data_IF_177724080321
#
_entry.id   IF_177724080321
#
_cell.length_a   1.000
_cell.length_b   1.000
_cell.length_c   1.000
_cell.angle_alpha   90.00
_cell.angle_beta   90.00
_cell.angle_gamma   90.00
#
_symmetry.space_group_name_H-M   'P 1'
#
loop_
_entity.id
_entity.type
_entity.pdbx_description
1 polymer ?
#
# COMPACT_ATOMS: atom_id res chain seq x y z
N UNK A 1 2.58 -0.19 -4.62
CA UNK A 1 5.12 0.29 -4.73
C UNK A 1 5.65 -0.86 -5.19
N UNK A 2 5.34 -1.83 -4.45
CA UNK A 2 6.07 -3.29 -4.98
C UNK A 2 5.50 -4.38 -5.55
N UNK A 3 5.71 -4.91 -6.40
CA UNK A 3 5.68 -6.25 -7.47
C UNK A 3 5.93 -7.39 -6.50
N UNK A 4 4.83 -8.06 -6.39
CA UNK A 4 4.89 -9.77 -5.57
C UNK A 4 4.71 -10.71 -6.67
N UNK A 5 4.19 -10.27 -7.81
CA UNK A 5 3.80 -11.47 -8.65
C UNK A 5 4.67 -13.05 -8.92
N UNK A 6 5.89 -12.83 -8.23
CA UNK A 6 6.56 -14.00 -8.37
C UNK A 6 6.46 -15.03 -7.28
N UNK A 7 5.82 -14.66 -5.97
CA UNK A 7 5.08 -15.27 -4.99
C UNK A 7 3.69 -15.82 -5.73
N UNK A 8 2.81 -15.24 -6.75
CA UNK A 8 1.59 -15.94 -7.28
C UNK A 8 2.15 -17.03 -8.04
N UNK A 9 3.50 -16.71 -8.81
CA UNK A 9 4.30 -17.81 -9.96
C UNK A 9 4.57 -19.16 -8.98
N UNK A 10 4.95 -18.55 -7.80
CA UNK A 10 5.44 -19.88 -6.69
C UNK A 10 4.21 -20.93 -6.22
N UNK A 11 3.58 -19.90 -6.35
CA UNK A 11 1.99 -20.56 -6.30
C UNK A 11 1.47 -21.81 -6.48
N UNK A 12 1.27 -21.28 -8.31
CA UNK A 12 1.17 -21.64 -9.26
C UNK A 12 1.52 -22.59 -9.42
N UNK A 13 2.69 -23.18 -9.52
CA UNK A 13 4.04 -23.93 -9.54
C UNK A 13 3.96 -25.16 -8.56
N UNK A 14 3.64 -24.49 -7.18
CA UNK A 14 3.53 -25.55 -5.93
C UNK A 14 2.03 -26.18 -5.68
N UNK A 15 1.18 -25.63 -6.48
CA UNK A 15 -0.36 -26.01 -6.12
C UNK A 15 -0.54 -25.45 -4.67
N UNK A 16 -0.40 -24.22 -4.02
CA UNK A 16 -0.47 -23.59 -2.94
C UNK A 16 -1.52 -22.51 -3.02
N UNK A 17 -2.26 -22.90 -1.98
CA UNK A 17 -2.76 -21.35 -1.64
C UNK A 17 -2.71 -20.42 -1.28
N UNK A 18 -3.05 -19.19 -0.46
CA UNK A 18 -1.84 -17.90 0.39
C UNK A 18 -2.02 -19.20 1.39
N UNK A 19 -1.13 -18.78 2.37
CA UNK A 19 -0.61 -18.98 3.81
C UNK A 19 0.14 -17.71 4.16
N UNK A 20 -0.21 -17.42 5.32
CA UNK A 20 0.44 -16.37 6.16
C UNK A 20 2.14 -16.72 6.13
N UNK A 21 2.15 -17.43 6.40
CA UNK A 21 3.86 -18.16 7.00
C UNK A 21 4.57 -17.82 5.40
N UNK A 22 3.98 -18.92 4.55
CA UNK A 22 4.36 -18.53 3.61
C UNK A 22 4.79 -17.50 2.68
N UNK A 23 3.98 -16.38 3.17
CA UNK A 23 3.90 -14.65 2.73
C UNK A 23 5.03 -14.23 3.47
N UNK A 24 5.20 -14.58 5.08
CA UNK A 24 5.81 -13.85 5.96
C UNK A 24 7.37 -14.60 5.26
N UNK A 25 7.93 -15.95 4.91
CA UNK A 25 8.73 -15.89 4.32
C UNK A 25 9.15 -15.49 2.59
N UNK A 26 8.02 -15.27 2.04
CA UNK A 26 8.61 -14.65 0.96
C UNK A 26 8.74 -12.75 1.35
N UNK A 27 8.27 -12.47 2.03
CA UNK A 27 9.00 -10.66 2.29
C UNK A 27 10.15 -11.32 3.30
N UNK A 28 10.91 -11.84 3.90
CA UNK A 28 12.13 -12.18 4.38
C UNK A 28 13.06 -12.69 3.13
N UNK A 29 12.59 -12.93 2.27
CA UNK A 29 13.88 -13.54 1.05
C UNK A 29 13.77 -12.10 0.11
N UNK A 30 13.10 -11.06 0.69
CA UNK A 30 14.08 -9.81 -0.12
C UNK A 30 13.98 -9.78 -1.39
N UNK A 31 12.78 -10.25 -2.06
CA UNK A 31 12.72 -10.21 -3.73
C UNK A 31 11.27 -9.28 -4.39
N UNK A 32 10.97 -8.75 -3.84
CA UNK A 32 10.22 -7.63 -4.02
C UNK A 32 11.02 -6.92 -5.49
N UNK A 33 9.97 -6.69 -6.59
CA UNK A 33 10.11 -5.80 -7.65
C UNK A 33 9.61 -4.53 -7.44
N UNK A 34 10.15 -3.27 -7.84
CA UNK A 34 8.99 -1.97 -7.74
C UNK A 34 8.09 -2.46 -9.38
N UNK A 35 6.78 -1.70 -9.22
CA UNK A 35 6.19 -1.40 -10.50
C UNK A 35 6.58 -0.50 -11.09
N UNK A 36 6.17 -0.18 -12.21
CA UNK A 36 6.82 0.54 -13.07
C UNK A 36 6.12 2.08 -12.74
N UNK A 37 7.12 3.22 -13.06
CA UNK A 37 6.79 4.52 -12.25
C UNK A 37 6.81 4.82 -11.04
N UNK A 38 6.15 3.70 -10.10
CA UNK A 38 6.41 3.85 -9.21
C UNK A 38 7.36 3.89 -7.80
N UNK A 39 9.02 4.20 -8.19
CA UNK A 39 9.96 4.71 -7.66
C UNK A 39 10.18 6.51 -7.78
N UNK A 40 9.60 6.46 -9.09
CA UNK A 40 9.70 8.02 -10.20
C UNK A 40 8.67 8.71 -9.19
N UNK A 41 7.47 8.21 -9.38
CA UNK A 41 6.39 8.97 -8.20
C UNK A 41 6.90 9.49 -6.71
N UNK A 42 7.10 8.35 -6.36
CA UNK A 42 7.70 8.36 -4.88
C UNK A 42 8.10 9.40 -4.64
N UNK A 43 9.69 9.49 -5.50
CA UNK A 43 10.94 10.27 -4.77
C UNK A 43 10.32 11.81 -5.48
N UNK A 44 9.87 11.74 -6.77
CA UNK A 44 9.04 13.35 -7.04
C UNK A 44 8.36 13.81 -5.78
N UNK A 45 7.39 12.76 -5.40
CA UNK A 45 6.66 13.85 -4.29
C UNK A 45 7.11 13.90 -3.07
N UNK A 46 7.96 12.87 -2.64
CA UNK A 46 8.66 13.54 -1.31
C UNK A 46 10.15 14.23 -1.80
N UNK A 47 10.22 15.07 -3.00
CA UNK A 47 11.38 16.01 -3.56
C UNK A 47 10.26 17.24 -3.64
N UNK A 48 8.83 17.36 -3.76
CA UNK A 48 8.30 18.73 -3.83
C UNK A 48 7.18 19.12 -2.97
N UNK A 49 7.58 18.83 -1.59
CA UNK A 49 7.33 19.69 -0.53
C UNK A 49 5.84 18.53 -0.15
N UNK A 50 5.82 17.31 -1.08
CA UNK A 50 4.91 16.42 -0.56
C UNK A 50 5.81 15.32 0.58
N UNK A 51 5.25 14.24 1.46
CA UNK A 51 5.29 13.27 2.28
C UNK A 51 4.51 11.87 1.51
N UNK A 52 5.32 11.39 1.20
CA UNK A 52 4.70 9.68 0.74
C UNK A 52 4.71 8.71 2.28
N UNK A 53 3.62 8.44 2.22
CA UNK A 53 3.30 7.79 3.55
C UNK A 53 2.66 5.88 3.23
N UNK A 54 3.31 4.81 3.63
CA UNK A 54 3.24 3.56 3.21
C UNK A 54 2.32 3.15 4.03
N UNK A 55 0.34 3.15 3.67
CA UNK A 55 -0.12 2.34 4.64
C UNK A 55 -0.29 1.01 3.89
N UNK A 56 0.43 -0.03 5.06
CA UNK A 56 0.17 -1.44 4.23
C UNK A 56 -0.35 -2.31 5.34
N UNK A 57 -0.77 -3.94 4.44
CA UNK A 57 -1.42 -5.12 5.12
C UNK A 57 -0.08 -5.79 5.30
N UNK A 58 1.08 -5.72 5.21
CA UNK A 58 2.38 -6.58 5.78
C UNK A 58 2.11 -6.20 7.16
N UNK A 59 2.53 -7.08 8.00
CA UNK A 59 2.45 -6.98 9.22
C UNK A 59 3.84 -6.10 9.89
N UNK A 60 3.35 -5.58 11.22
CA UNK A 60 4.70 -4.82 11.74
C UNK A 60 5.82 -5.15 12.29
N UNK A 61 5.17 -6.34 12.94
CA UNK A 61 5.85 -7.58 14.04
C UNK A 61 6.83 -8.59 13.28
N UNK A 62 6.53 -8.73 11.98
CA UNK A 62 7.04 -9.62 10.99
C UNK A 62 7.73 -9.54 9.77
N UNK A 63 7.01 -8.42 9.03
CA UNK A 63 7.27 -8.27 7.75
C UNK A 63 7.87 -6.72 7.18
N UNK A 64 8.45 -5.81 9.05
CA UNK A 64 8.96 -4.54 8.08
C UNK A 64 9.88 -4.57 7.71
N UNK A 65 11.28 -5.46 8.77
CA UNK A 65 12.83 -5.19 7.91
C UNK A 65 12.67 -5.81 6.66
N UNK A 66 12.01 -7.09 5.96
CA UNK A 66 12.05 -7.61 4.34
C UNK A 66 11.57 -6.09 3.39
N UNK A 67 10.46 -5.34 4.15
CA UNK A 67 9.23 -4.59 3.17
C UNK A 67 10.50 -3.16 3.68
N UNK A 68 11.39 -2.62 4.17
CA UNK A 68 12.50 -1.73 4.31
C UNK A 68 13.94 -1.74 3.53
N UNK A 69 14.14 -2.95 3.63
CA UNK A 69 15.15 -3.20 2.98
C UNK A 69 14.98 -3.30 1.21
N UNK A 70 13.69 -4.13 0.57
CA UNK A 70 13.35 -4.17 -0.14
C UNK A 70 13.16 -2.71 -1.19
N UNK A 71 12.43 -1.99 -0.07
CA UNK A 71 12.11 -0.55 -0.71
C UNK A 71 13.46 0.43 -0.74
N UNK A 72 14.38 0.17 0.03
CA UNK A 72 15.83 0.87 -0.18
C UNK A 72 16.39 0.10 -1.32
N UNK A 73 16.45 -0.87 -1.53
CA UNK A 73 17.00 -1.62 -2.39
C UNK A 73 16.48 -1.18 -3.82
N UNK A 74 15.35 -0.72 -3.88
CA UNK A 74 14.32 -0.31 -4.60
C UNK A 74 14.79 0.88 -5.15
N UNK A 75 15.78 1.66 -4.36
CA UNK A 75 15.60 3.21 -4.50
C UNK A 75 14.26 4.12 -4.68
N UNK A 76 13.69 3.57 -3.56
CA UNK A 76 12.70 4.78 -2.97
C UNK A 76 13.74 5.30 -1.59
N UNK A 77 13.01 6.59 -1.86
CA UNK A 77 13.46 7.85 -0.90
C UNK A 77 12.76 7.94 -0.22
N UNK A 78 12.49 8.24 1.30
CA UNK A 78 11.93 8.74 2.31
C UNK A 78 11.40 7.17 3.24
N UNK A 79 12.07 6.41 3.32
CA UNK A 79 11.97 5.48 3.84
C UNK A 79 12.44 4.87 5.15
N UNK A 80 11.99 6.03 5.61
CA UNK A 80 12.49 6.03 7.30
C UNK A 80 11.39 5.39 7.70
N UNK A 81 11.50 4.83 9.08
CA UNK A 81 9.98 4.18 9.88
C UNK A 81 9.19 4.80 10.15
N UNK A 82 8.64 6.08 10.36
CA UNK A 82 7.87 6.83 10.80
C UNK A 82 6.69 7.23 9.24
N UNK A 83 7.40 7.00 7.99
CA UNK A 83 7.02 6.79 6.87
C UNK A 83 5.60 5.40 6.62
N UNK A 84 5.77 4.41 7.53
CA UNK A 84 5.20 2.94 7.77
C UNK A 84 4.19 2.93 8.32
N UNK A 85 3.22 2.84 7.57
CA UNK A 85 1.70 1.98 8.81
C UNK A 85 1.34 0.90 8.48
N UNK A 86 2.19 -0.05 8.91
CA UNK A 86 2.11 -1.34 8.66
C UNK A 86 1.06 -1.88 9.56
N UNK A 87 0.44 -3.41 9.15
CA UNK A 87 -0.69 -4.06 9.97
C UNK A 87 -0.22 -4.11 11.21
N UNK A 88 -1.23 -3.43 12.32
CA UNK A 88 -0.89 -4.45 13.65
C UNK A 88 -1.90 -5.39 14.04
N UNK A 89 -3.38 -4.95 14.94
CA UNK A 89 -4.71 -5.80 14.40
C UNK A 89 -5.51 -6.00 13.84
N UNK A 90 -5.63 -4.84 13.13
CA UNK A 90 -7.09 -4.79 12.12
C UNK A 90 -6.47 -4.55 10.54
N UNK A 91 -6.80 -5.06 9.62
CA UNK A 91 -6.77 -4.84 7.93
C UNK A 91 -7.57 -3.45 7.70
N UNK A 92 -8.63 -2.93 8.31
CA UNK A 92 -8.72 -1.94 7.79
C UNK A 92 -7.78 -0.86 8.19
N UNK A 93 -7.72 0.09 6.53
CA UNK A 93 -6.65 1.37 6.55
C UNK A 93 -7.41 3.02 7.41
N UNK A 94 -8.71 2.85 7.37
CA UNK A 94 -8.74 4.20 7.98
C UNK A 94 -8.71 4.55 9.03
N UNK A 95 -8.17 3.84 10.59
CA UNK A 95 -7.55 4.22 11.79
C UNK A 95 -5.36 5.00 11.42
N UNK A 96 -5.15 4.61 10.35
CA UNK A 96 -4.10 4.37 9.90
C UNK A 96 -4.02 5.53 9.12
N UNK A 97 -4.93 6.30 8.72
CA UNK A 97 -5.22 7.55 7.83
C UNK A 97 -5.60 8.73 8.52
N UNK A 98 -6.38 8.60 9.25
CA UNK A 98 -6.42 9.59 10.65
C UNK A 98 -5.06 9.46 11.33
N UNK A 99 -4.39 8.50 12.08
CA UNK A 99 -3.25 8.69 12.65
C UNK A 99 -2.21 9.66 11.52
N UNK A 100 -1.91 9.70 10.31
CA UNK A 100 -1.33 10.53 9.16
C UNK A 100 -2.01 11.72 9.55
N UNK A 101 -3.49 12.22 9.51
CA UNK A 101 -4.10 13.56 9.25
C UNK A 101 -3.59 14.17 10.80
N UNK A 102 -3.72 13.40 12.16
CA UNK A 102 -3.54 13.92 13.41
C UNK A 102 -2.37 14.70 13.63
N UNK A 103 -1.24 14.10 12.74
CA UNK A 103 0.19 14.64 12.54
C UNK A 103 0.10 16.04 11.86
N UNK A 104 -0.97 16.62 11.31
CA UNK A 104 -1.20 18.00 10.36
C UNK A 104 -0.91 17.69 9.09
N UNK A 105 -0.91 16.57 8.67
CA UNK A 105 -0.88 16.35 7.31
C UNK A 105 -2.47 16.36 6.46
N UNK A 106 -2.65 16.92 5.68
CA UNK A 106 -3.57 16.95 4.52
C UNK A 106 -3.36 15.79 3.42
N UNK A 107 -4.21 14.62 3.43
CA UNK A 107 -4.08 13.48 2.68
C UNK A 107 -4.89 14.19 1.27
N UNK A 108 -3.83 14.52 0.33
CA UNK A 108 -3.92 15.20 -1.21
C UNK A 108 -4.40 14.11 -2.16
N UNK A 109 -3.96 12.90 -2.12
CA UNK A 109 -4.11 11.80 -3.04
C UNK A 109 -3.71 10.59 -2.13
N UNK A 110 -4.67 9.14 -2.36
CA UNK A 110 -4.67 7.94 -2.32
C UNK A 110 -4.45 7.20 -3.59
N UNK A 111 -3.17 6.30 -3.57
CA UNK A 111 -2.93 5.41 -4.61
C UNK A 111 -3.17 3.69 -4.17
N UNK A 112 -3.84 2.94 -4.96
CA UNK A 112 -4.22 1.36 -4.30
C UNK A 112 -4.59 0.84 -5.06
N UNK A 113 -4.49 -0.98 -5.03
CA UNK A 113 -5.03 -1.76 -6.53
C UNK A 113 -6.59 -2.36 -5.35
N UNK A 114 -6.85 -1.70 -4.40
CA UNK A 114 -8.13 -2.80 -3.74
C UNK A 114 -9.06 -1.37 -3.06
N UNK A 115 -10.23 -1.37 -3.45
CA UNK A 115 -11.24 -0.31 -3.09
C UNK A 115 -10.99 0.17 -1.40
N UNK A 116 -11.01 -0.94 -0.83
CA UNK A 116 -10.22 -0.40 0.88
C UNK A 116 -9.20 0.23 0.99
N UNK A 117 -8.31 0.83 -0.20
CA UNK A 117 -7.22 1.87 -0.09
C UNK A 117 -7.99 3.03 0.04
N UNK A 118 -8.84 3.71 -0.04
CA UNK A 118 -9.37 4.69 -0.36
C UNK A 118 -10.22 4.84 0.82
N UNK A 119 -10.40 4.53 2.19
CA UNK A 119 -11.28 3.96 2.94
C UNK A 119 -12.31 3.33 3.33
N UNK A 120 -13.16 3.33 4.21
CA UNK A 120 -13.48 1.76 4.28
C UNK A 120 -14.70 1.52 4.57
N UNK A 121 -15.12 2.25 3.13
CA UNK A 121 -16.88 2.11 2.99
C UNK A 121 -17.30 1.07 2.07
N UNK A 122 -16.46 0.48 1.55
CA UNK A 122 -16.80 -0.57 1.24
C UNK A 122 -16.02 -2.29 1.65
N UNK A 123 -15.41 -1.62 3.01
CA UNK A 123 -14.48 -2.92 3.69
C UNK A 123 -15.54 -4.21 3.85
N UNK A 124 -14.84 -5.26 3.38
CA UNK A 124 -15.67 -6.62 3.70
C UNK A 124 -17.39 -6.96 3.27
N UNK A 125 -17.69 -5.94 1.61
CA UNK A 125 -18.77 -5.58 1.38
C UNK A 125 -18.38 -6.64 0.19
N UNK A 126 -19.62 -7.33 -0.63
CA UNK A 126 -19.45 -8.18 -1.52
C UNK A 126 -19.86 -7.37 -3.36
N UNK A 127 -19.15 -7.89 -3.99
CA UNK A 127 -18.66 -7.59 -5.34
C UNK A 127 -19.57 -6.23 -6.09
N UNK A 128 -21.17 -6.42 -6.12
CA UNK A 128 -22.01 -5.80 -6.11
C UNK A 128 -22.05 -4.29 -5.62
N UNK A 129 -22.06 -4.35 -4.15
CA UNK A 129 -21.79 -2.90 -3.39
C UNK A 129 -20.86 -2.28 -3.61
N UNK A 130 -19.33 -2.98 -3.87
CA UNK A 130 -18.56 -2.25 -4.52
C UNK A 130 -18.05 -1.67 -5.84
N UNK A 131 -18.97 -2.19 -6.74
CA UNK A 131 -18.89 -1.37 -7.82
C UNK A 131 -20.25 -0.47 -7.92
N UNK A 132 -21.21 -0.53 -7.35
CA UNK A 132 -22.40 0.59 -7.31
C UNK A 132 -21.54 1.88 -6.10
N UNK A 133 -20.34 2.21 -4.98
CA UNK A 133 -19.94 2.58 -4.97
C UNK A 133 -18.99 2.94 -6.03
N UNK A 134 -18.02 2.63 -7.31
CA UNK A 134 -17.31 2.69 -7.78
C UNK A 134 -18.22 4.09 -8.30
N UNK A 135 -19.47 3.49 -9.08
CA UNK A 135 -20.44 4.16 -10.26
C UNK A 135 -20.81 5.45 -9.31
N UNK A 136 -20.89 6.07 -8.04
CA UNK A 136 -21.56 6.89 -7.05
C UNK A 136 -20.35 7.27 -6.96
N UNK A 137 -19.08 7.19 -7.17
CA UNK A 137 -17.79 8.33 -6.71
C UNK A 137 -16.95 8.41 -8.21
N UNK A 138 -17.44 8.19 -9.42
CA UNK A 138 -16.72 7.81 -10.67
C UNK A 138 -16.51 9.63 -11.28
N UNK A 139 -17.57 10.56 -10.80
CA UNK A 139 -16.74 12.01 -10.97
C UNK A 139 -16.05 12.80 -10.26
N UNK A 140 -16.16 12.14 -8.81
CA UNK A 140 -15.03 12.69 -8.02
C UNK A 140 -13.66 11.89 -7.69
N UNK A 141 -13.53 11.48 -8.98
CA UNK A 141 -12.64 10.13 -9.39
C UNK A 141 -11.38 10.28 -9.55
N UNK A 142 -10.49 11.89 -8.66
CA UNK A 142 -8.63 12.32 -8.34
C UNK A 142 -8.55 11.48 -7.69
N UNK A 143 -8.53 10.10 -7.42
CA UNK A 143 -7.57 9.22 -7.12
C UNK A 143 -7.12 8.27 -8.04
N UNK A 144 -5.79 7.94 -7.98
CA UNK A 144 -5.28 7.11 -9.12
C UNK A 144 -5.51 5.70 -8.61
N UNK A 145 -6.14 4.90 -9.05
CA UNK A 145 -6.51 3.57 -9.10
C UNK A 145 -5.36 3.19 -9.70
N UNK A 146 -4.29 2.66 -9.51
CA UNK A 146 -3.37 1.44 -10.17
C UNK A 146 -3.89 0.45 -9.72
N UNK A 147 -4.63 -0.46 -10.68
CA UNK A 147 -4.95 -1.77 -10.40
C UNK A 147 -3.73 -2.49 -10.36
N UNK A 148 -2.85 -3.26 -9.42
CA UNK A 148 -2.05 -3.77 -9.68
C UNK A 148 -1.08 -3.94 -7.76
N UNK A 149 -1.98 -5.16 -7.19
CA UNK A 149 -1.50 -5.61 -5.83
C UNK A 149 -0.45 -4.90 -4.95
N UNK A 150 -1.10 -4.11 -4.37
CA UNK A 150 0.14 -3.09 -3.46
C UNK A 150 -0.60 -1.94 -2.39
N UNK A 151 0.75 -2.01 -1.77
CA UNK A 151 0.17 -1.04 -0.09
C UNK A 151 -0.58 0.71 -1.06
N UNK A 152 -1.11 1.27 -0.10
CA UNK A 152 -2.13 2.27 -0.57
C UNK A 152 -0.78 3.28 -0.17
N UNK A 153 -0.55 4.16 -0.63
CA UNK A 153 0.57 5.11 -0.51
C UNK A 153 -0.83 6.58 -0.05
N UNK A 154 -0.46 7.14 0.66
CA UNK A 154 -0.82 8.12 0.96
C UNK A 154 -0.07 10.13 0.51
N UNK A 155 -0.34 10.89 -0.11
CA UNK A 155 -0.01 12.04 0.00
C UNK A 155 -0.87 13.21 1.45
N UNK A 156 0.79 13.78 1.77
CA UNK A 156 0.38 14.23 2.98
C UNK A 156 1.43 15.74 2.27
N UNK A 157 0.56 16.70 2.77
CA UNK A 157 1.17 18.27 2.59
C UNK A 157 0.74 18.59 3.73
N UNK A 158 1.72 19.36 4.65
CA UNK A 158 2.07 19.35 5.95
C UNK A 158 0.91 21.26 5.38
N UNK A 159 0.01 21.48 6.69
CA UNK A 159 -0.54 22.61 6.43
C UNK A 159 -0.23 23.40 7.94
#
# INVERSE_FOLDING_TARGET
>A
MLDNSPYAGWQVQNNKPFDGKDWTRWVEARQSRAIPGAVEFNNYVNSHKGKVFYVTNRKDSTEKAGTIDDMKRLGFNGIDESAFYLRKDKSSKAERFAEIEKQGYEIVLYVGDNLDDFGNAVHGKLNAERRDFVAKIKQNLVKLILCYQMQTMVVGKVV
#
